data_IF_046703189352
#
_entry.id   IF_046703189352
#
_cell.length_a   1.000
_cell.length_b   1.000
_cell.length_c   1.000
_cell.angle_alpha   90.00
_cell.angle_beta   90.00
_cell.angle_gamma   90.00
#
_symmetry.space_group_name_H-M   'P 1'
#
loop_
_entity.id
_entity.type
_entity.pdbx_description
1 polymer ?
#
# COMPACT_ATOMS: atom_id res chain seq x y z
N UNK A 1 -4.63 -11.53 -4.84
CA UNK A 1 -5.63 -12.80 -3.76
C UNK A 1 -5.13 -12.30 -2.70
N UNK A 2 -5.91 -12.65 -1.58
CA UNK A 2 -5.84 -12.86 -0.64
C UNK A 2 -6.07 -14.26 0.19
N UNK A 3 -4.98 -14.93 0.94
CA UNK A 3 -5.72 -16.87 1.02
C UNK A 3 -5.47 -16.38 2.58
N UNK A 4 -6.58 -17.63 3.36
CA UNK A 4 -5.62 -18.26 4.45
C UNK A 4 -4.88 -19.50 3.82
N UNK A 5 -3.88 -19.50 4.59
CA UNK A 5 -2.65 -20.39 4.96
C UNK A 5 -3.17 -21.57 6.10
N UNK A 6 -3.87 -20.96 7.09
CA UNK A 6 -4.27 -22.43 8.11
C UNK A 6 -5.42 -23.30 6.96
N UNK A 7 -6.08 -22.87 6.53
CA UNK A 7 -7.13 -23.58 5.66
C UNK A 7 -7.19 -23.55 4.28
N UNK A 8 -5.97 -22.64 3.94
CA UNK A 8 -6.00 -23.49 2.31
C UNK A 8 -6.99 -22.55 1.25
N UNK A 9 -7.46 -21.46 1.82
CA UNK A 9 -8.39 -21.29 1.43
C UNK A 9 -8.71 -19.65 1.07
N UNK A 10 -9.37 -19.53 -0.61
CA UNK A 10 -9.08 -17.79 -0.64
C UNK A 10 -10.34 -17.33 -0.01
N UNK A 11 -9.79 -16.18 0.22
CA UNK A 11 -10.80 -15.26 1.35
C UNK A 11 -11.12 -14.31 0.25
N UNK A 12 -10.34 -13.55 -0.33
CA UNK A 12 -11.23 -12.50 -1.16
C UNK A 12 -9.54 -12.24 -2.50
N UNK A 13 -10.61 -11.29 -3.65
CA UNK A 13 -9.30 -10.85 -4.88
C UNK A 13 -9.90 -9.13 -4.79
N UNK A 14 -8.93 -8.56 -4.59
CA UNK A 14 -8.71 -7.26 -4.73
C UNK A 14 -8.57 -6.77 -6.15
N UNK A 15 -9.51 -6.06 -6.71
CA UNK A 15 -9.13 -5.69 -8.49
C UNK A 15 -8.33 -4.48 -8.56
N UNK A 16 -7.07 -4.57 -8.59
CA UNK A 16 -6.43 -3.37 -9.36
C UNK A 16 -6.99 -2.84 -10.54
N UNK A 17 -6.42 -1.37 -10.77
CA UNK A 17 -6.54 -1.11 -11.76
C UNK A 17 -5.56 -0.24 -12.66
N UNK A 18 -4.25 -0.94 -12.17
CA UNK A 18 -2.99 -0.66 -12.70
C UNK A 18 -1.91 -1.80 -11.77
N UNK A 19 -0.63 -2.00 -12.51
CA UNK A 19 0.05 -2.82 -12.31
C UNK A 19 0.48 -2.97 -10.48
N UNK A 20 0.49 -3.97 -9.79
CA UNK A 20 0.90 -4.48 -8.41
C UNK A 20 2.14 -4.57 -8.19
N UNK A 21 3.02 -3.40 -8.20
CA UNK A 21 4.31 -3.68 -7.77
C UNK A 21 4.87 -4.06 -6.51
N UNK A 22 4.72 -3.72 -4.86
CA UNK A 22 4.47 -4.50 -3.62
C UNK A 22 3.67 -4.17 -2.94
N UNK A 23 3.08 -5.05 -2.34
CA UNK A 23 2.27 -5.32 -1.05
C UNK A 23 3.14 -5.27 0.54
N UNK A 24 2.07 -5.06 1.05
CA UNK A 24 2.78 -4.70 2.54
C UNK A 24 1.63 -4.68 3.77
N UNK A 25 1.50 -5.70 4.77
CA UNK A 25 0.79 -5.85 5.85
C UNK A 25 1.28 -4.74 7.12
N UNK A 26 0.09 -3.92 7.47
CA UNK A 26 0.15 -3.53 8.30
C UNK A 26 0.66 -4.15 10.12
N UNK A 27 1.69 -3.61 10.76
CA UNK A 27 2.14 -4.68 11.68
C UNK A 27 1.08 -4.85 13.09
N UNK A 28 0.49 -3.54 13.13
CA UNK A 28 -0.56 -3.37 14.30
C UNK A 28 -1.85 -3.02 13.69
N UNK A 29 -2.58 -3.34 12.91
CA UNK A 29 -3.47 -3.39 12.24
C UNK A 29 -4.22 -4.38 11.13
N UNK A 30 -5.46 -4.32 11.28
CA UNK A 30 -5.83 -5.53 10.11
C UNK A 30 -5.36 -5.36 8.58
N UNK A 31 -4.82 -3.98 7.99
CA UNK A 31 -4.70 -3.64 6.87
C UNK A 31 -3.92 -4.35 5.75
N UNK A 32 -4.22 -4.23 4.57
CA UNK A 32 -2.91 -4.29 3.38
C UNK A 32 -2.57 -3.13 2.59
N UNK A 33 -1.27 -2.90 2.89
CA UNK A 33 -0.53 -1.43 1.78
C UNK A 33 -0.42 -2.35 0.35
N UNK A 34 -0.97 -1.51 -0.57
CA UNK A 34 -0.71 -2.36 -1.95
C UNK A 34 -0.37 -0.77 -3.15
N UNK A 35 0.93 -1.38 -3.63
CA UNK A 35 1.61 0.12 -4.14
C UNK A 35 1.11 -0.47 -5.73
N UNK A 36 0.48 0.48 -6.70
CA UNK A 36 -0.54 0.31 -7.66
C UNK A 36 0.18 1.76 -8.88
N UNK A 37 0.49 1.72 -9.54
CA UNK A 37 1.58 2.75 -10.43
C UNK A 37 1.98 3.37 -9.56
N UNK A 38 1.61 4.70 -9.29
CA UNK A 38 1.86 5.97 -8.87
C UNK A 38 1.36 6.00 -7.32
N UNK A 39 0.67 4.94 -7.28
CA UNK A 39 -0.36 5.30 -5.93
C UNK A 39 -0.22 4.32 -4.94
N UNK A 40 -0.52 4.55 -3.12
CA UNK A 40 -0.59 3.30 -2.72
C UNK A 40 -1.94 3.29 -1.97
N UNK A 41 -2.47 2.00 -2.45
CA UNK A 41 -3.72 2.01 -1.66
C UNK A 41 -3.87 0.91 -0.26
N UNK A 42 -4.47 1.75 0.75
CA UNK A 42 -4.53 1.01 2.25
C UNK A 42 -6.00 0.33 1.96
N UNK A 43 -5.92 -0.87 2.34
CA UNK A 43 -7.08 -1.95 2.33
C UNK A 43 -7.19 -2.36 3.92
N UNK A 44 -8.68 -2.05 4.55
CA UNK A 44 -8.89 -2.69 5.88
C UNK A 44 -9.46 -4.24 5.28
N UNK A 45 -9.02 -5.43 5.88
CA UNK A 45 -9.23 -6.54 5.27
C UNK A 45 -10.35 -7.28 6.27
N UNK A 46 -10.61 -6.80 7.20
CA UNK A 46 -11.65 -7.37 7.82
C UNK A 46 -13.13 -6.88 7.29
N UNK A 47 -12.82 -5.52 6.83
CA UNK A 47 -14.24 -4.33 5.93
C UNK A 47 -14.16 -5.22 4.40
N UNK A 48 -12.95 -5.11 3.86
CA UNK A 48 -12.82 -5.29 2.99
C UNK A 48 -12.80 -4.33 1.90
N UNK A 49 -12.45 -3.06 2.78
CA UNK A 49 -13.06 -2.06 2.08
C UNK A 49 -11.27 -1.21 1.95
N UNK A 50 -11.91 0.12 0.77
CA UNK A 50 -10.53 1.15 1.20
C UNK A 50 -10.43 2.06 2.21
N UNK A 51 -9.29 2.03 2.65
CA UNK A 51 -9.35 3.31 3.79
C UNK A 51 -8.60 4.55 3.15
N UNK A 52 -7.86 4.43 2.68
CA UNK A 52 -7.37 5.27 2.27
C UNK A 52 -6.07 5.42 0.55
N UNK A 53 -5.83 6.49 -0.02
CA UNK A 53 -5.33 5.94 -1.40
C UNK A 53 -4.29 7.28 -0.69
N UNK A 54 -2.36 6.75 -1.13
CA UNK A 54 -1.49 7.65 -0.69
C UNK A 54 -1.17 8.24 -1.99
N UNK A 55 -0.78 9.37 -2.63
CA UNK A 55 -0.61 9.97 -3.60
C UNK A 55 0.42 11.47 -3.68
N UNK A 56 0.73 11.40 -4.58
CA UNK A 56 1.75 12.53 -4.82
C UNK A 56 1.34 13.36 -5.44
N UNK A 57 0.59 14.31 -4.74
CA UNK A 57 -0.24 15.58 -5.41
C UNK A 57 0.41 16.52 -5.64
N UNK A 58 1.53 16.83 -5.62
CA UNK A 58 2.53 18.01 -5.97
C UNK A 58 3.30 18.16 -6.60
N UNK A 59 3.54 19.26 -7.80
CA UNK A 59 4.24 19.36 -8.80
C UNK A 59 5.84 19.45 -8.59
N UNK A 60 6.03 19.35 -7.10
CA UNK A 60 7.27 18.87 -6.85
C UNK A 60 8.55 18.02 -7.68
N UNK A 61 7.25 16.87 -7.82
CA UNK A 61 8.16 15.58 -8.15
C UNK A 61 7.63 15.06 -9.30
N UNK A 62 8.83 14.20 -9.96
CA UNK A 62 8.76 14.03 -10.91
C UNK A 62 6.50 13.31 -11.67
N UNK A 63 6.36 13.54 -12.45
CA UNK A 63 5.06 13.14 -12.60
C UNK A 63 5.31 11.83 -13.55
N UNK A 64 4.50 10.96 -13.14
CA UNK A 64 4.63 9.35 -13.36
C UNK A 64 5.36 8.65 -12.60
N UNK A 65 6.44 9.08 -11.58
CA UNK A 65 6.97 7.86 -10.69
C UNK A 65 5.68 7.28 -10.29
N UNK A 66 6.59 5.80 -10.39
CA UNK A 66 5.67 3.98 -9.96
C UNK A 66 6.61 4.26 -8.35
N UNK A 67 5.48 3.46 -7.50
CA UNK A 67 6.01 3.13 -6.48
C UNK A 67 6.81 1.28 -6.82
N UNK A 68 7.71 1.18 -6.37
CA UNK A 68 8.36 0.20 -6.67
C UNK A 68 8.39 -0.99 -5.13
N UNK A 69 8.39 -0.32 -3.94
CA UNK A 69 8.81 -0.69 -2.91
C UNK A 69 7.59 -0.28 -1.54
N UNK A 70 7.30 -0.84 -0.93
CA UNK A 70 6.40 -0.74 0.75
C UNK A 70 7.14 -1.34 2.00
N UNK A 71 6.94 -0.33 3.10
CA UNK A 71 7.46 -0.91 4.36
C UNK A 71 6.72 -0.35 5.12
N UNK A 72 6.29 -0.77 5.98
CA UNK A 72 5.78 -0.30 7.33
C UNK A 72 6.84 0.21 8.34
N UNK A 73 6.59 1.07 9.64
CA UNK A 73 7.50 1.37 10.41
C UNK A 73 7.38 0.19 11.34
N UNK A 74 8.48 -0.30 12.58
CA UNK A 74 7.89 -1.61 13.12
C UNK A 74 6.41 -1.01 14.21
N UNK A 75 6.48 0.20 14.45
CA UNK A 75 4.99 0.91 15.18
C UNK A 75 4.21 0.80 14.22
N UNK A 76 4.09 0.99 13.35
CA UNK A 76 2.72 0.84 12.68
C UNK A 76 2.26 2.35 12.03
N UNK A 77 3.16 3.29 12.97
CA UNK A 77 2.36 4.78 12.82
C UNK A 77 3.13 5.38 10.97
N UNK A 78 4.09 4.72 10.85
CA UNK A 78 4.45 5.00 9.20
C UNK A 78 4.68 4.05 7.93
N UNK A 79 4.27 5.13 6.72
CA UNK A 79 4.54 4.33 5.65
C UNK A 79 5.58 4.41 4.89
N UNK A 80 6.79 3.80 3.95
CA UNK A 80 7.88 4.13 3.63
C UNK A 80 7.53 3.19 2.29
N UNK A 81 7.91 3.98 1.30
CA UNK A 81 7.89 4.06 -0.13
C UNK A 81 9.30 4.61 -1.53
N UNK A 82 9.81 3.43 -1.54
CA UNK A 82 10.51 3.59 -3.22
C UNK A 82 9.63 3.96 -4.10
N UNK A 83 10.37 5.11 -5.02
CA UNK A 83 9.43 5.37 -5.92
C UNK A 83 10.66 5.24 -7.33
N UNK A 84 10.56 4.84 -8.69
CA UNK A 84 10.83 5.03 -9.79
C UNK A 84 11.81 6.30 -10.02
N UNK A 85 11.85 7.24 -9.43
CA UNK A 85 12.21 8.68 -9.35
C UNK A 85 13.56 8.87 -8.36
N UNK A 86 13.94 7.41 -7.62
CA UNK A 86 15.11 7.56 -6.76
C UNK A 86 14.55 7.98 -5.85
N UNK A 87 13.44 8.06 -5.33
CA UNK A 87 12.95 8.86 -4.05
C UNK A 87 12.47 7.67 -3.19
N UNK A 88 12.67 8.09 -1.45
CA UNK A 88 11.88 7.47 -0.63
C UNK A 88 10.75 8.28 -0.49
N UNK A 89 9.30 8.44 -0.12
CA UNK A 89 8.18 8.88 0.61
C UNK A 89 7.98 8.64 1.55
N UNK A 90 7.50 9.43 2.47
CA UNK A 90 7.17 8.83 4.28
C UNK A 90 5.52 9.50 3.74
N UNK A 91 4.22 9.12 4.77
CA UNK A 91 3.52 9.22 5.32
C UNK A 91 3.08 8.75 6.41
N UNK A 92 2.87 9.60 7.31
CA UNK A 92 1.79 9.01 8.56
C UNK A 92 0.65 8.36 8.70
N UNK A 93 0.00 7.53 9.31
CA UNK A 93 -0.97 6.88 9.19
C UNK A 93 -1.40 7.88 10.20
N UNK A 94 -1.46 8.83 11.38
CA UNK A 94 -2.23 9.46 12.01
C UNK A 94 -2.80 10.15 11.56
N UNK A 95 -4.26 10.89 11.51
CA UNK A 95 -5.15 11.82 11.22
C UNK A 95 -4.66 13.33 11.62
#
# INVERSE_FOLDING_TARGET
MVWDLNEGKHLFTFAGNKVINALSFSPIRYWLSVAMGSSIKILDLETKSLINELNVNNDTYKSGAEVTSIAWSADGTRIFAGYTDNMIRIWGTEK
#
